data_IF_776210957058
#
_entry.id   IF_776210957058
#
_cell.length_a   1.000
_cell.length_b   1.000
_cell.length_c   1.000
_cell.angle_alpha   90.00
_cell.angle_beta   90.00
_cell.angle_gamma   90.00
#
_symmetry.space_group_name_H-M   'P 1'
#
loop_
_entity.id
_entity.type
_entity.pdbx_description
1 polymer ?
#
# COMPACT_ATOMS: atom_id res chain seq x y z
N UNK A 1 -6.55 26.68 -21.33
CA UNK A 1 -5.78 25.98 -20.87
C UNK A 1 -6.77 24.65 -20.03
N UNK A 2 -6.36 23.59 -21.57
CA UNK A 2 -7.48 22.66 -20.91
C UNK A 2 -6.93 21.39 -19.95
N UNK A 3 -7.71 21.24 -18.93
CA UNK A 3 -7.17 20.43 -17.72
C UNK A 3 -7.81 19.02 -17.88
N UNK A 4 -6.61 18.23 -18.09
CA UNK A 4 -6.66 16.94 -18.48
C UNK A 4 -7.43 15.97 -17.15
N UNK A 5 -8.54 15.51 -17.88
CA UNK A 5 -9.07 14.54 -16.83
C UNK A 5 -8.39 13.31 -16.94
N UNK A 6 -8.30 12.73 -15.85
CA UNK A 6 -7.32 11.71 -15.48
C UNK A 6 -8.44 10.26 -14.25
N UNK A 7 -8.24 9.02 -15.24
CA UNK A 7 -8.72 8.30 -14.86
C UNK A 7 -8.09 7.40 -14.28
N UNK A 8 -8.25 6.58 -13.10
CA UNK A 8 -7.95 4.88 -13.13
C UNK A 8 -8.67 3.92 -13.22
N UNK A 9 -8.44 3.79 -13.94
CA UNK A 9 -9.32 2.55 -14.60
C UNK A 9 -9.40 0.78 -14.10
N UNK A 10 -9.68 0.29 -13.35
CA UNK A 10 -9.26 -1.36 -13.05
C UNK A 10 -10.41 -1.97 -14.03
N UNK A 11 -9.50 -2.44 -14.75
CA UNK A 11 -10.39 -3.18 -16.29
C UNK A 11 -10.52 -4.92 -16.00
N UNK A 12 -11.53 -5.73 -16.40
CA UNK A 12 -11.17 -6.81 -16.41
C UNK A 12 -10.95 -6.94 -18.08
N UNK A 13 -10.10 -7.94 -18.10
CA UNK A 13 -9.76 -8.71 -18.94
C UNK A 13 -10.11 -9.56 -19.62
N UNK A 14 -11.34 -9.79 -20.55
CA UNK A 14 -11.91 -10.93 -20.73
C UNK A 14 -10.47 -11.94 -21.33
N UNK A 15 -10.18 -12.80 -20.55
CA UNK A 15 -10.04 -14.15 -20.94
C UNK A 15 -11.01 -15.16 -19.77
N UNK A 16 -12.26 -15.28 -20.24
CA UNK A 16 -13.38 -16.36 -19.66
C UNK A 16 -12.92 -16.25 -18.06
N UNK A 17 -13.04 -14.63 -17.54
CA UNK A 17 -13.15 -15.17 -16.29
C UNK A 17 -12.90 -12.93 -15.62
N UNK A 18 -14.19 -13.33 -14.66
CA UNK A 18 -14.86 -11.55 -14.84
C UNK A 18 -13.33 -10.99 -13.78
N UNK A 19 -13.08 -9.53 -14.34
CA UNK A 19 -12.76 -8.96 -13.36
C UNK A 19 -13.11 -7.65 -13.27
N UNK A 20 -13.17 -6.95 -12.08
CA UNK A 20 -13.71 -5.56 -11.70
C UNK A 20 -12.82 -4.43 -11.40
N UNK A 21 -12.91 -3.32 -12.11
CA UNK A 21 -12.25 -2.48 -12.69
C UNK A 21 -12.44 -1.23 -11.09
N UNK A 22 -11.12 -0.63 -10.58
CA UNK A 22 -11.09 0.74 -10.26
C UNK A 22 -10.91 2.22 -11.01
N UNK A 23 -11.62 2.85 -10.91
CA UNK A 23 -10.90 4.08 -12.31
C UNK A 23 -10.54 5.39 -11.21
N UNK A 24 -9.38 5.72 -11.65
CA UNK A 24 -9.34 7.36 -11.33
C UNK A 24 -8.89 8.35 -12.23
N UNK A 25 -9.68 9.66 -12.62
CA UNK A 25 -9.72 10.61 -13.46
C UNK A 25 -9.53 12.07 -12.91
N UNK A 26 -8.87 12.91 -13.80
CA UNK A 26 -8.83 14.71 -13.04
C UNK A 26 -10.01 14.82 -13.29
N UNK A 27 -10.61 16.12 -12.90
CA UNK A 27 -11.54 16.41 -13.39
C UNK A 27 -10.94 17.89 -14.30
N UNK A 28 -12.14 18.36 -15.22
CA UNK A 28 -12.13 19.76 -15.76
C UNK A 28 -12.47 20.80 -15.01
N UNK A 29 -11.54 21.51 -14.49
CA UNK A 29 -11.86 23.14 -14.14
C UNK A 29 -11.88 24.14 -14.95
N UNK A 30 -13.30 24.08 -15.39
CA UNK A 30 -14.13 25.36 -15.92
C UNK A 30 -15.37 25.89 -15.30
N UNK A 31 -15.26 27.36 -14.91
CA UNK A 31 -16.38 27.63 -14.85
C UNK A 31 -16.59 27.85 -13.05
N UNK A 32 -15.75 28.47 -12.68
CA UNK A 32 -16.19 29.00 -11.20
C UNK A 32 -15.98 30.81 -11.52
N UNK A 33 -16.78 31.94 -11.34
CA UNK A 33 -16.65 32.94 -10.85
C UNK A 33 -16.04 34.08 -10.84
N UNK A 34 -15.02 35.04 -10.87
CA UNK A 34 -13.95 36.02 -10.19
C UNK A 34 -14.78 36.50 -9.06
N UNK A 35 -15.46 36.35 -8.34
CA UNK A 35 -15.44 37.75 -7.24
C UNK A 35 -14.24 38.01 -6.67
N UNK A 36 -13.92 39.59 -6.70
CA UNK A 36 -12.95 40.14 -6.22
C UNK A 36 -13.37 40.76 -4.75
N UNK A 37 -12.67 40.56 -4.00
CA UNK A 37 -12.77 41.49 -2.92
C UNK A 37 -11.34 41.47 -2.19
N UNK A 38 -11.22 43.12 -2.21
CA UNK A 38 -10.00 43.53 -1.73
C UNK A 38 -10.08 43.74 -0.18
N UNK A 39 -8.84 43.33 0.69
CA UNK A 39 -8.97 44.20 1.80
C UNK A 39 -7.09 44.08 2.06
N UNK A 40 -6.45 45.13 2.29
CA UNK A 40 -5.82 45.33 2.78
C UNK A 40 -5.70 45.34 4.43
N UNK A 41 -4.17 44.58 4.84
CA UNK A 41 -3.55 45.54 6.02
C UNK A 41 -2.01 44.81 6.11
N UNK A 42 -1.19 45.38 5.87
CA UNK A 42 0.32 45.58 6.87
C UNK A 42 1.42 44.35 7.11
N UNK A 43 2.64 45.13 6.49
CA UNK A 43 3.46 44.20 7.04
C UNK A 43 4.11 44.82 8.32
N UNK A 44 4.69 43.21 8.75
CA UNK A 44 5.95 43.86 9.80
C UNK A 44 7.31 42.79 9.36
N UNK A 45 8.48 44.05 9.01
CA UNK A 45 9.89 43.40 8.79
C UNK A 45 10.48 43.03 9.71
N UNK A 46 11.29 41.99 9.54
CA UNK A 46 12.09 41.62 10.74
C UNK A 46 13.55 41.25 9.49
N UNK A 47 14.26 41.60 9.63
CA UNK A 47 15.54 40.97 8.57
C UNK A 47 16.05 39.72 9.84
N UNK A 48 16.80 39.14 9.38
CA UNK A 48 17.51 38.19 9.54
C UNK A 48 18.55 37.45 8.69
N UNK A 49 19.63 38.24 8.12
CA UNK A 49 20.71 37.63 7.01
C UNK A 49 20.85 36.34 7.17
N UNK A 50 20.44 35.35 5.90
CA UNK A 50 21.30 34.26 6.08
C UNK A 50 22.52 34.08 5.17
N UNK A 51 23.41 33.45 5.34
CA UNK A 51 24.91 32.98 4.84
C UNK A 51 24.55 32.10 3.66
N UNK A 52 24.61 32.47 2.59
CA UNK A 52 24.43 31.19 1.89
C UNK A 52 25.68 29.91 1.90
N UNK A 53 25.28 28.76 2.35
CA UNK A 53 25.77 27.35 2.67
C UNK A 53 25.95 26.62 1.35
N UNK A 54 27.22 26.58 0.29
CA UNK A 54 27.25 25.58 -0.64
C UNK A 54 26.51 24.03 -0.56
N UNK A 55 25.64 24.43 -1.74
CA UNK A 55 25.13 23.24 -2.26
C UNK A 55 26.36 22.14 -2.60
N UNK A 56 26.15 21.20 -1.88
CA UNK A 56 27.05 19.40 -2.68
C UNK A 56 25.81 19.07 -3.72
N UNK A 57 26.42 18.89 -4.80
CA UNK A 57 25.69 17.70 -5.82
C UNK A 57 25.71 16.40 -5.19
N UNK A 58 24.60 16.13 -4.25
CA UNK A 58 23.74 15.04 -3.92
C UNK A 58 23.79 13.81 -5.52
N UNK A 59 24.29 13.21 -5.69
CA UNK A 59 23.54 12.34 -7.17
C UNK A 59 22.42 12.18 -7.21
N UNK A 60 21.20 12.26 -8.01
CA UNK A 60 19.79 11.61 -7.79
C UNK A 60 20.50 10.23 -7.47
N UNK A 61 19.26 10.02 -6.14
CA UNK A 61 18.81 8.81 -5.51
C UNK A 61 18.52 8.00 -7.13
N UNK A 62 19.34 6.31 -7.25
CA UNK A 62 18.14 5.79 -8.34
C UNK A 62 16.71 5.46 -8.40
N UNK A 63 15.89 5.52 -9.14
CA UNK A 63 14.43 5.71 -9.21
C UNK A 63 13.91 4.02 -8.97
N UNK A 64 13.66 4.07 -7.99
CA UNK A 64 13.08 2.33 -7.71
C UNK A 64 12.36 1.93 -8.80
N UNK A 65 13.36 1.02 -8.75
CA UNK A 65 12.09 -0.21 -10.01
C UNK A 65 10.59 0.22 -10.03
N UNK A 66 9.97 0.83 -11.13
CA UNK A 66 9.17 0.95 -10.82
C UNK A 66 8.48 -1.10 -11.32
N UNK A 67 8.16 -1.52 -10.55
CA UNK A 67 7.60 -2.67 -10.38
C UNK A 67 6.08 -2.63 -10.83
N UNK A 68 5.70 -3.68 -11.63
CA UNK A 68 4.08 -3.95 -12.40
C UNK A 68 3.42 -3.39 -13.79
N UNK A 69 4.29 -3.46 -14.73
CA UNK A 69 3.12 -3.43 -15.78
C UNK A 69 2.57 -5.33 -16.30
N UNK A 70 1.69 -6.11 -16.41
CA UNK A 70 1.53 -7.13 -16.25
C UNK A 70 2.46 -7.76 -17.53
N UNK A 71 3.19 -8.74 -17.06
CA UNK A 71 4.10 -9.18 -17.70
C UNK A 71 5.61 -9.63 -17.51
N UNK A 72 6.04 -7.90 -16.37
CA UNK A 72 7.24 -8.09 -15.78
C UNK A 72 7.61 -9.49 -14.99
N UNK A 73 8.49 -10.29 -15.52
CA UNK A 73 8.74 -11.57 -14.50
C UNK A 73 9.79 -10.95 -14.10
N UNK A 74 9.33 -10.93 -12.15
CA UNK A 74 9.81 -10.93 -11.20
C UNK A 74 10.96 -12.44 -10.84
N UNK A 75 12.29 -11.71 -10.61
CA UNK A 75 13.51 -12.80 -10.36
C UNK A 75 12.88 -13.69 -8.93
N UNK A 76 12.96 -14.86 -9.24
CA UNK A 76 12.77 -15.15 -7.85
C UNK A 76 11.50 -15.79 -7.04
N UNK A 77 10.19 -15.05 -7.86
CA UNK A 77 8.83 -15.11 -6.96
C UNK A 77 8.44 -16.10 -7.14
N UNK A 78 9.13 -17.40 -8.01
CA UNK A 78 8.75 -18.73 -7.67
C UNK A 78 9.32 -19.43 -6.95
N UNK A 79 10.76 -19.08 -6.75
CA UNK A 79 11.69 -19.83 -6.02
C UNK A 79 11.24 -20.16 -4.82
N UNK A 80 11.49 -21.28 -4.15
CA UNK A 80 11.23 -21.77 -2.74
C UNK A 80 12.35 -21.16 -2.10
N UNK A 81 12.11 -20.60 -0.90
CA UNK A 81 13.48 -19.08 0.21
C UNK A 81 14.13 -20.91 1.19
N UNK A 82 15.37 -20.90 0.56
CA UNK A 82 15.97 -21.75 1.17
C UNK A 82 16.59 -21.68 2.45
N UNK A 83 17.17 -22.51 3.49
CA UNK A 83 17.28 -22.12 5.08
C UNK A 83 18.45 -21.16 5.00
N UNK A 84 19.58 -20.81 5.95
CA UNK A 84 20.90 -20.26 6.48
C UNK A 84 21.15 -18.76 5.92
N UNK A 85 20.39 -18.81 5.17
CA UNK A 85 20.66 -16.84 4.29
C UNK A 85 20.18 -16.19 5.71
N UNK A 86 22.05 -14.99 5.62
CA UNK A 86 22.08 -14.13 6.95
C UNK A 86 21.03 -13.03 6.60
N UNK A 87 20.41 -12.59 8.15
CA UNK A 87 19.52 -12.18 8.36
C UNK A 87 19.96 -10.21 7.66
N UNK A 88 21.48 -10.18 7.50
CA UNK A 88 22.01 -8.89 6.88
C UNK A 88 21.63 -8.59 5.31
N UNK A 89 21.12 -9.81 4.73
CA UNK A 89 20.71 -10.26 3.49
C UNK A 89 19.27 -10.40 2.92
N UNK A 90 18.78 -8.95 2.37
CA UNK A 90 17.66 -9.05 2.03
C UNK A 90 17.04 -10.13 0.79
N UNK A 91 16.44 -10.66 0.96
CA UNK A 91 16.04 -11.51 -0.05
C UNK A 91 15.34 -11.46 -1.43
N UNK A 92 15.87 -10.35 -2.31
CA UNK A 92 14.94 -10.16 -3.41
C UNK A 92 15.59 -11.14 -4.54
N UNK A 93 16.34 -12.08 -4.02
CA UNK A 93 16.63 -12.89 -5.40
C UNK A 93 15.67 -14.42 -5.18
N UNK A 94 14.45 -14.33 -4.42
CA UNK A 94 13.49 -14.48 -3.81
C UNK A 94 11.94 -14.29 -4.05
N UNK A 95 11.90 -13.02 -4.97
CA UNK A 95 10.52 -12.14 -5.14
C UNK A 95 10.34 -11.34 -3.94
N UNK A 96 11.53 -10.76 -3.11
CA UNK A 96 10.87 -9.48 -2.03
C UNK A 96 11.46 -8.28 -2.81
N UNK A 97 10.32 -7.38 -2.43
CA UNK A 97 10.62 -5.97 -3.05
C UNK A 97 11.19 -5.27 -1.89
N UNK A 98 12.46 -4.19 -2.37
CA UNK A 98 13.23 -4.04 -1.28
C UNK A 98 12.75 -2.39 -0.87
N UNK A 99 12.67 -1.63 0.47
CA UNK A 99 12.01 -0.11 0.90
C UNK A 99 12.97 0.71 0.71
N UNK A 100 14.09 1.06 0.43
CA UNK A 100 15.07 1.69 0.66
C UNK A 100 14.87 3.51 1.13
N UNK A 101 13.91 3.76 1.36
CA UNK A 101 13.21 4.87 1.77
C UNK A 101 12.60 4.63 3.26
N UNK A 102 13.17 3.62 3.79
CA UNK A 102 12.63 3.29 4.99
C UNK A 102 14.15 3.39 5.75
N UNK A 103 15.03 3.19 5.24
CA UNK A 103 16.32 2.92 5.67
C UNK A 103 16.68 2.09 6.90
N UNK A 104 15.86 0.73 6.70
CA UNK A 104 15.65 -0.68 7.74
C UNK A 104 16.24 -2.08 6.10
N UNK A 105 17.61 -1.39 5.82
CA UNK A 105 18.12 -2.48 5.33
C UNK A 105 17.30 -3.22 3.72
N UNK A 106 16.56 -2.44 3.40
CA UNK A 106 15.25 -3.09 2.83
C UNK A 106 14.47 -3.29 2.67
N UNK A 107 13.98 -3.73 4.10
CA UNK A 107 13.05 -3.96 4.25
C UNK A 107 11.69 -2.95 5.11
N UNK A 108 10.28 -4.03 4.69
CA UNK A 108 8.93 -2.49 5.09
C UNK A 108 8.67 -2.30 6.59
N UNK A 109 9.43 -3.39 7.11
CA UNK A 109 9.21 -3.15 8.99
C UNK A 109 9.74 -4.44 9.91
N UNK A 110 10.49 -4.01 10.71
CA UNK A 110 11.08 -5.06 11.47
C UNK A 110 10.51 -4.68 13.15
N UNK A 111 10.46 -5.97 13.55
CA UNK A 111 9.30 -6.07 15.00
C UNK A 111 10.68 -7.10 15.92
N UNK A 112 11.12 -6.68 16.69
CA UNK A 112 11.74 -7.42 17.70
C UNK A 112 11.01 -7.91 18.81
N UNK A 113 11.66 -9.00 19.10
CA UNK A 113 10.55 -10.08 19.85
C UNK A 113 12.05 -10.79 20.51
N UNK A 114 12.28 -10.13 21.37
CA UNK A 114 14.16 -11.47 22.14
C UNK A 114 13.27 -12.31 22.91
N UNK A 115 11.94 -12.80 23.35
CA UNK A 115 11.49 -13.79 24.55
C UNK A 115 10.83 -14.89 23.24
N UNK A 116 10.43 -14.46 22.30
CA UNK A 116 9.92 -15.23 21.66
C UNK A 116 10.70 -16.51 20.98
N UNK A 117 10.46 -17.97 21.01
CA UNK A 117 10.91 -18.70 20.51
C UNK A 117 9.89 -19.56 19.47
N UNK A 118 10.45 -20.33 18.46
CA UNK A 118 9.15 -21.26 17.70
C UNK A 118 8.55 -22.05 17.97
N UNK A 119 7.20 -22.05 17.87
CA UNK A 119 6.22 -22.97 18.91
C UNK A 119 5.43 -22.26 19.96
N UNK A 120 5.73 -21.12 20.61
CA UNK A 120 4.92 -20.18 21.29
C UNK A 120 3.89 -19.95 20.43
N UNK A 121 2.62 -20.10 21.80
CA UNK A 121 1.52 -19.75 21.99
C UNK A 121 1.12 -17.81 21.36
N UNK A 122 1.92 -17.18 21.86
CA UNK A 122 1.91 -15.99 21.46
C UNK A 122 3.00 -15.23 21.97
N UNK A 123 3.27 -14.09 21.05
CA UNK A 123 4.58 -13.45 21.21
C UNK A 123 4.27 -12.12 22.03
N UNK A 124 5.13 -11.54 23.24
CA UNK A 124 4.93 -10.57 24.08
C UNK A 124 6.65 -9.69 24.02
N UNK A 125 6.52 -8.27 24.29
CA UNK A 125 7.70 -7.79 24.44
C UNK A 125 7.59 -7.50 22.94
N UNK A 126 7.01 -6.94 21.92
CA UNK A 126 7.42 -6.46 20.73
C UNK A 126 7.73 -5.00 20.69
N UNK A 127 8.69 -4.88 19.74
CA UNK A 127 9.36 -3.08 19.61
C UNK A 127 9.66 -3.68 18.21
N UNK A 128 8.90 -2.10 17.66
CA UNK A 128 9.12 -1.66 16.22
C UNK A 128 10.09 -1.38 15.73
N UNK A 129 11.09 -1.48 14.77
CA UNK A 129 12.14 -0.85 14.23
C UNK A 129 12.10 0.98 13.68
N UNK A 130 12.65 1.49 14.05
CA UNK A 130 13.46 2.80 13.72
C UNK A 130 14.17 2.89 12.71
N UNK A 131 14.33 4.13 11.60
CA UNK A 131 15.07 4.14 10.41
C UNK A 131 16.49 4.27 10.41
N UNK A 132 17.48 3.26 10.43
CA UNK A 132 18.71 2.84 10.93
C UNK A 132 18.69 1.56 11.39
N UNK A 133 17.67 0.56 11.73
CA UNK A 133 17.98 -0.39 12.58
C UNK A 133 17.89 -1.41 11.30
N UNK A 134 18.47 -2.73 11.30
CA UNK A 134 18.60 -3.67 10.51
C UNK A 134 17.84 -5.00 10.76
N UNK A 135 17.55 -5.77 10.06
CA UNK A 135 17.01 -7.32 10.31
C UNK A 135 18.57 -7.72 11.09
N UNK A 136 17.84 -8.45 12.54
CA UNK A 136 18.89 -8.51 13.42
C UNK A 136 18.04 -9.63 14.43
N UNK A 137 18.80 -10.46 15.31
CA UNK A 137 18.86 -11.96 15.83
C UNK A 137 17.37 -11.70 16.56
N UNK A 138 16.08 -12.55 16.63
CA UNK A 138 15.58 -12.18 17.38
C UNK A 138 14.27 -11.30 17.07
N UNK A 139 14.24 -11.12 15.34
CA UNK A 139 13.26 -10.23 15.11
C UNK A 139 12.58 -11.27 13.92
N UNK A 140 11.42 -10.30 13.83
CA UNK A 140 10.79 -10.23 12.45
C UNK A 140 10.86 -9.26 11.45
N UNK A 141 11.34 -10.11 10.34
CA UNK A 141 11.23 -8.97 9.36
C UNK A 141 10.67 -8.81 7.94
N UNK A 142 9.65 -7.95 8.10
CA UNK A 142 8.61 -7.69 6.85
C UNK A 142 9.38 -7.06 5.89
N UNK A 143 8.81 -7.66 4.60
CA UNK A 143 8.82 -7.90 3.17
C UNK A 143 7.55 -7.03 2.67
N UNK A 144 8.10 -6.45 1.36
CA UNK A 144 7.16 -6.11 0.30
C UNK A 144 7.06 -7.79 -1.06
N UNK A 145 5.65 -7.17 -1.59
CA UNK A 145 5.81 -8.47 -2.45
C UNK A 145 5.17 -7.25 -3.71
N UNK A 146 5.60 -8.02 -5.12
CA UNK A 146 4.72 -6.97 -6.10
C UNK A 146 3.42 -6.81 -6.37
N UNK A 147 3.29 -6.13 -7.25
CA UNK A 147 1.54 -5.95 -7.63
C UNK A 147 1.21 -7.28 -7.66
N UNK A 148 0.12 -7.06 -7.21
CA UNK A 148 -1.03 -8.53 -7.13
C UNK A 148 -0.69 -9.40 -6.22
N UNK A 149 0.81 -9.58 -5.48
CA UNK A 149 1.13 -10.62 -5.03
C UNK A 149 0.75 -10.23 -2.85
N UNK A 150 0.99 -11.24 -1.95
CA UNK A 150 1.23 -10.81 -1.19
C UNK A 150 2.18 -11.60 -0.07
N UNK A 151 2.54 -10.93 0.79
CA UNK A 151 3.89 -11.74 1.69
C UNK A 151 2.88 -13.42 2.25
N UNK A 152 3.52 -14.51 2.26
CA UNK A 152 3.06 -15.83 2.48
C UNK A 152 3.75 -15.88 4.35
N UNK A 153 4.50 -15.06 4.77
CA UNK A 153 5.52 -15.40 6.47
C UNK A 153 5.03 -14.79 7.42
N UNK A 154 4.45 -15.46 8.06
CA UNK A 154 3.88 -14.63 9.60
C UNK A 154 4.08 -15.84 10.19
N UNK A 155 4.29 -15.82 11.75
CA UNK A 155 4.00 -16.87 13.08
C UNK A 155 2.56 -17.14 13.07
N UNK A 156 2.17 -18.45 13.43
CA UNK A 156 0.51 -18.89 13.90
C UNK A 156 0.48 -18.15 15.32
N UNK A 157 1.94 -18.06 16.24
CA UNK A 157 1.59 -16.99 17.33
C UNK A 157 1.69 -15.49 17.05
N UNK A 158 0.72 -14.94 17.26
CA UNK A 158 0.96 -13.36 17.23
C UNK A 158 0.75 -12.38 18.58
N UNK A 159 0.18 -11.02 18.64
CA UNK A 159 1.05 -10.74 19.42
C UNK A 159 0.02 -10.39 21.02
N UNK A 160 0.53 -10.45 22.23
CA UNK A 160 -0.43 -10.83 23.39
C UNK A 160 -1.83 -10.06 23.39
N UNK A 161 -1.50 -8.40 23.17
CA UNK A 161 -2.26 -7.48 23.52
C UNK A 161 -2.90 -7.15 21.84
N UNK A 162 -2.80 -8.21 20.80
CA UNK A 162 -3.21 -8.15 19.69
C UNK A 162 -2.40 -7.38 18.17
N UNK A 163 -1.46 -7.31 18.80
CA UNK A 163 -0.78 -6.53 17.18
C UNK A 163 -0.62 -8.24 16.59
N UNK A 164 -0.52 -7.46 14.93
CA UNK A 164 0.25 -8.31 14.06
C UNK A 164 1.84 -8.22 14.24
N UNK A 165 2.04 -9.70 13.81
CA UNK A 165 3.38 -9.98 13.32
C UNK A 165 3.58 -10.37 12.32
N UNK A 166 4.21 -10.33 11.41
CA UNK A 166 5.02 -11.16 10.21
C UNK A 166 6.34 -10.34 9.37
N UNK A 167 6.77 -11.38 8.26
CA UNK A 167 7.43 -11.63 7.90
C UNK A 167 8.83 -12.96 8.13
N UNK A 168 9.96 -12.85 7.96
CA UNK A 168 11.12 -13.74 7.97
C UNK A 168 11.39 -13.84 9.38
N UNK A 169 11.35 -14.91 10.29
CA UNK A 169 12.27 -14.73 11.46
C UNK A 169 13.48 -14.96 11.67
N UNK A 170 14.14 -13.80 12.10
CA UNK A 170 15.75 -13.74 12.20
C UNK A 170 16.24 -14.49 13.32
N UNK A 171 16.45 -15.85 13.29
CA UNK A 171 17.27 -16.68 14.68
C UNK A 171 18.38 -16.19 15.29
N UNK A 172 18.66 -17.02 16.70
CA UNK A 172 19.84 -16.53 17.55
C UNK A 172 20.31 -16.40 16.71
N UNK A 173 20.84 -17.29 15.83
CA UNK A 173 22.59 -17.61 14.93
C UNK A 173 22.19 -16.51 14.05
N UNK A 174 21.36 -15.55 13.76
CA UNK A 174 21.78 -14.64 12.87
C UNK A 174 21.27 -15.33 11.43
N UNK A 175 19.98 -16.10 10.97
CA UNK A 175 19.87 -16.95 9.48
C UNK A 175 18.76 -16.54 9.76
N UNK A 176 17.83 -16.22 8.81
CA UNK A 176 16.62 -16.18 8.30
C UNK A 176 15.83 -17.50 8.38
N UNK A 177 14.79 -17.71 8.41
CA UNK A 177 13.61 -18.66 8.66
C UNK A 177 12.19 -18.30 8.37
N UNK A 178 11.75 -19.52 7.53
CA UNK A 178 10.65 -19.21 7.01
C UNK A 178 9.61 -19.25 8.51
N UNK A 179 9.26 -18.11 8.44
CA UNK A 179 7.63 -18.01 9.92
C UNK A 179 6.32 -19.27 9.41
N UNK A 180 6.11 -19.33 8.17
CA UNK A 180 4.78 -19.86 7.97
C UNK A 180 4.93 -20.79 6.77
N UNK A 181 5.95 -21.82 6.78
CA UNK A 181 6.01 -22.67 5.48
C UNK A 181 4.99 -24.15 5.24
N UNK A 182 4.27 -24.02 6.00
CA UNK A 182 2.61 -24.60 6.07
C UNK A 182 2.38 -23.82 5.24
N UNK A 183 2.26 -22.21 5.07
CA UNK A 183 0.87 -21.97 3.85
C UNK A 183 2.22 -21.61 2.25
N UNK A 184 3.07 -21.48 2.59
CA UNK A 184 3.64 -21.62 1.29
C UNK A 184 5.39 -21.47 1.84
N UNK A 185 6.75 -21.87 0.82
CA UNK A 185 7.68 -21.80 1.09
C UNK A 185 8.24 -20.70 -0.02
N UNK A 186 7.66 -20.00 -0.24
CA UNK A 186 7.77 -19.25 -1.37
C UNK A 186 7.30 -17.99 -0.72
N UNK A 187 8.32 -16.81 -0.89
CA UNK A 187 8.58 -15.49 -0.04
C UNK A 187 6.48 -14.87 -0.32
N UNK A 188 6.29 -14.72 -1.64
CA UNK A 188 5.65 -13.66 -2.38
C UNK A 188 4.41 -14.99 -2.60
N UNK A 189 2.99 -14.85 -2.71
CA UNK A 189 2.27 -15.44 -3.08
C UNK A 189 0.77 -14.52 -4.12
N UNK A 190 0.17 -15.12 -4.44
CA UNK A 190 -0.70 -14.89 -5.69
C UNK A 190 -2.16 -14.35 -4.39
N UNK A 191 -2.68 -13.08 -4.71
CA UNK A 191 -3.55 -12.63 -4.16
C UNK A 191 -4.73 -13.83 -5.73
N UNK A 192 -5.87 -13.21 -5.33
CA UNK A 192 -7.10 -13.56 -6.43
C UNK A 192 -7.17 -13.14 -7.77
N UNK A 193 -6.35 -12.28 -8.10
CA UNK A 193 -5.70 -11.68 -9.85
C UNK A 193 -7.21 -11.24 -10.37
N UNK A 194 -8.40 -10.86 -9.18
CA UNK A 194 -9.96 -10.12 -9.62
C UNK A 194 -10.23 -9.03 -9.60
N UNK A 195 -9.05 -8.10 -9.20
CA UNK A 195 -9.00 -6.56 -8.90
C UNK A 195 -7.77 -5.80 -9.48
N UNK A 196 -8.30 -5.06 -10.11
CA UNK A 196 -6.75 -4.15 -11.13
C UNK A 196 -6.81 -2.62 -11.01
N UNK A 197 -5.99 -1.94 -10.91
CA UNK A 197 -5.73 -0.41 -10.64
C UNK A 197 -4.93 0.23 -12.16
N UNK A 198 -5.85 0.80 -13.32
CA UNK A 198 -5.24 1.68 -14.10
C UNK A 198 -5.19 2.73 -13.70
N UNK A 199 -3.94 3.17 -14.22
CA UNK A 199 -3.44 5.05 -13.59
C UNK A 199 -4.00 5.27 -15.20
N UNK A 200 -4.76 6.28 -15.48
CA UNK A 200 -4.52 7.66 -16.53
C UNK A 200 -4.10 8.88 -16.10
N UNK A 201 -3.67 8.99 -15.21
CA UNK A 201 -3.27 10.24 -15.25
C UNK A 201 -2.17 10.82 -16.06
N UNK A 202 -1.95 11.68 -15.87
CA UNK A 202 -0.65 12.62 -16.75
C UNK A 202 0.74 12.12 -15.38
N UNK A 203 0.23 12.12 -14.20
CA UNK A 203 1.46 11.48 -13.73
C UNK A 203 1.29 10.22 -12.84
N UNK A 204 2.63 9.73 -11.82
CA UNK A 204 2.52 8.65 -11.54
C UNK A 204 1.59 9.12 -9.71
N UNK A 205 1.02 7.90 -9.23
CA UNK A 205 0.24 7.71 -7.82
C UNK A 205 0.62 6.61 -6.89
N UNK A 206 1.27 6.92 -6.55
CA UNK A 206 1.36 5.88 -5.13
C UNK A 206 0.33 5.37 -4.43
N UNK A 207 -0.17 4.05 -4.53
CA UNK A 207 -0.97 3.38 -3.82
C UNK A 207 -0.46 2.46 -2.52
N UNK A 208 -0.48 2.76 -1.99
CA UNK A 208 0.84 1.93 -0.58
C UNK A 208 -0.50 1.40 0.41
N UNK A 209 0.37 -0.02 0.47
CA UNK A 209 -0.63 -1.14 1.22
C UNK A 209 -0.35 -1.20 2.45
N UNK A 210 -1.22 -1.49 3.17
CA UNK A 210 -0.92 -2.07 4.54
C UNK A 210 -0.16 -3.09 4.98
N UNK A 211 1.25 -2.98 5.48
CA UNK A 211 2.42 -4.16 6.23
C UNK A 211 1.67 -5.07 6.80
N UNK A 212 0.58 -6.09 6.10
CA UNK A 212 -0.38 -6.86 7.23
C UNK A 212 -0.71 -8.35 6.73
N UNK A 213 0.00 -9.04 7.45
CA UNK A 213 0.55 -9.20 8.61
C UNK A 213 1.69 -8.69 9.06
N UNK A 214 2.35 -8.07 9.29
CA UNK A 214 3.56 -6.86 9.96
C UNK A 214 3.12 -6.07 10.61
N UNK A 215 3.63 -4.77 10.32
CA UNK A 215 4.22 -3.44 11.58
C UNK A 215 2.73 -2.73 11.39
N UNK A 216 2.25 -3.18 10.36
CA UNK A 216 0.51 -2.46 10.54
C UNK A 216 0.50 -1.12 9.47
N UNK A 217 1.64 -0.48 9.09
CA UNK A 217 2.18 0.63 8.69
C UNK A 217 2.12 0.25 6.69
N UNK A 218 1.30 1.67 6.17
CA UNK A 218 1.44 1.52 5.05
C UNK A 218 2.63 1.67 4.02
N UNK A 219 3.82 0.55 4.11
CA UNK A 219 4.55 0.85 3.63
C UNK A 219 4.98 -0.46 2.23
N UNK A 220 4.28 -1.26 1.58
CA UNK A 220 3.98 -2.08 0.97
C UNK A 220 3.62 -0.75 -0.46
N UNK A 221 4.42 -0.47 -1.61
CA UNK A 221 4.78 0.23 -2.63
C UNK A 221 4.02 0.10 -3.83
N UNK A 222 3.16 -0.05 -4.24
CA UNK A 222 2.72 0.21 -5.28
C UNK A 222 2.82 1.60 -5.99
N UNK A 223 3.74 1.89 -6.60
CA UNK A 223 3.70 3.09 -7.88
C UNK A 223 3.10 3.02 -9.37
N UNK A 224 1.93 3.16 -8.97
CA UNK A 224 1.14 3.29 -10.65
C UNK A 224 1.65 4.39 -11.62
N UNK A 225 1.89 4.71 -12.61
CA UNK A 225 2.71 5.09 -13.53
C UNK A 225 1.76 5.51 -14.96
N UNK A 226 1.71 6.75 -15.10
CA UNK A 226 0.55 6.96 -16.59
C UNK A 226 0.22 6.22 -17.39
N UNK A 227 -0.72 6.02 -17.72
CA UNK A 227 -1.46 5.21 -18.77
C UNK A 227 -1.04 4.09 -18.39
N UNK A 228 -0.64 3.14 -17.08
CA UNK A 228 -0.39 1.83 -16.61
C UNK A 228 -1.39 0.95 -15.68
N UNK A 229 -1.46 -0.12 -16.40
CA UNK A 229 -2.00 -1.09 -15.29
C UNK A 229 -2.06 -1.80 -14.89
N UNK A 230 -1.94 -2.08 -12.95
CA UNK A 230 -1.63 -3.30 -11.88
C UNK A 230 -2.34 -3.87 -11.46
N UNK A 231 -2.35 -4.98 -11.20
CA UNK A 231 -2.92 -5.87 -10.36
C UNK A 231 -3.05 -5.39 -8.90
N UNK A 232 -3.89 -4.99 -7.83
CA UNK A 232 -4.46 -5.00 -6.18
C UNK A 232 -4.14 -6.47 -5.72
N UNK A 233 -3.08 -6.60 -4.80
CA UNK A 233 -3.32 -7.52 -3.85
C UNK A 233 -4.94 -7.82 -3.73
N UNK A 234 -5.33 -8.46 -3.92
CA UNK A 234 -6.73 -9.11 -3.26
C UNK A 234 -6.59 -10.45 -2.55
N UNK A 235 -6.65 -10.67 -1.19
CA UNK A 235 -6.82 -11.82 -0.20
C UNK A 235 -8.04 -12.72 0.13
N UNK A 236 -7.63 -14.05 -0.08
CA UNK A 236 -8.80 -14.74 0.09
C UNK A 236 -8.92 -15.02 1.28
N UNK A 237 -10.59 -14.49 1.89
CA UNK A 237 -10.31 -15.47 3.54
C UNK A 237 -10.37 -16.50 3.89
N UNK A 238 -10.50 -17.41 3.18
CA UNK A 238 -10.36 -18.73 3.20
C UNK A 238 -9.19 -19.49 2.63
N UNK A 239 -8.03 -18.74 2.89
CA UNK A 239 -6.72 -19.02 2.25
C UNK A 239 -5.74 -17.68 3.01
N UNK A 240 -5.74 -17.03 3.20
CA UNK A 240 -4.88 -16.01 4.47
C UNK A 240 -5.19 -16.03 5.35
N UNK A 241 -3.91 -15.14 5.96
CA UNK A 241 -4.22 -14.29 7.54
C UNK A 241 -5.57 -14.05 7.96
N UNK A 242 -5.61 -14.35 9.39
CA UNK A 242 -6.97 -14.15 9.92
C UNK A 242 -6.50 -13.52 11.16
N UNK A 243 -6.42 -12.23 11.50
CA UNK A 243 -6.95 -11.30 12.64
C UNK A 243 -7.84 -11.47 13.57
N UNK A 244 -7.32 -11.89 15.09
CA UNK A 244 -8.35 -12.42 15.99
C UNK A 244 -9.74 -13.42 15.71
N UNK A 245 -9.81 -13.99 14.76
CA UNK A 245 -10.42 -14.93 14.21
C UNK A 245 -11.30 -14.21 12.95
N UNK A 246 -11.28 -13.43 12.66
CA UNK A 246 -12.03 -12.90 11.31
C UNK A 246 -10.74 -12.80 10.15
N UNK A 247 -11.27 -12.60 9.07
CA UNK A 247 -10.53 -12.42 7.72
C UNK A 247 -9.91 -10.90 7.25
N UNK A 248 -8.80 -10.91 7.05
CA UNK A 248 -7.89 -9.76 6.83
C UNK A 248 -8.29 -8.98 5.31
N UNK A 249 -8.55 -7.82 4.96
CA UNK A 249 -8.59 -7.67 3.96
C UNK A 249 -7.34 -6.52 3.18
N UNK A 250 -6.96 -6.28 1.91
CA UNK A 250 -5.55 -5.16 1.62
C UNK A 250 -6.08 -4.07 1.69
N UNK A 251 -6.05 -3.14 2.63
CA UNK A 251 -5.90 -1.99 2.81
C UNK A 251 -4.99 -0.79 2.15
N UNK A 252 -5.39 -0.41 1.39
CA UNK A 252 -4.44 0.85 0.34
C UNK A 252 -4.69 2.11 0.85
N UNK A 253 -3.83 2.90 0.62
CA UNK A 253 -3.83 4.26 1.01
C UNK A 253 -3.56 5.39 -0.26
N UNK A 254 -3.78 5.72 -0.52
CA UNK A 254 -4.34 6.24 -2.19
C UNK A 254 -3.61 7.82 -2.30
N UNK A 255 -2.60 8.00 -2.25
CA UNK A 255 -1.72 9.20 -2.64
C UNK A 255 -2.31 10.20 -3.43
N UNK A 256 -1.94 11.63 -3.27
CA UNK A 256 -1.73 12.78 -4.53
C UNK A 256 -0.77 12.19 -5.49
N UNK A 257 -1.28 12.87 -6.45
CA UNK A 257 -0.66 12.47 -8.00
C UNK A 257 0.70 13.27 -7.50
N UNK A 258 1.40 12.72 -8.06
CA UNK A 258 3.37 13.25 -8.43
C UNK A 258 3.80 13.33 -7.35
N UNK A 259 3.63 12.42 -5.84
CA UNK A 259 4.20 11.99 -4.88
C UNK A 259 4.98 10.97 -5.12
N UNK A 260 6.18 11.23 -4.60
CA UNK A 260 7.33 10.20 -4.89
C UNK A 260 6.89 9.29 -3.93
N UNK A 261 6.90 7.86 -4.29
CA UNK A 261 6.99 6.53 -3.36
C UNK A 261 7.73 6.58 -2.31
N UNK A 262 8.85 7.03 -1.55
CA UNK A 262 9.77 7.49 -0.26
C UNK A 262 8.59 8.24 0.65
N UNK A 263 7.90 9.26 0.24
CA UNK A 263 7.00 10.05 0.26
C UNK A 263 5.68 9.72 1.11
N UNK A 264 5.24 9.19 0.19
CA UNK A 264 3.65 7.94 0.23
C UNK A 264 4.23 6.56 0.82
N UNK A 265 4.55 6.01 0.96
CA UNK A 265 4.46 4.79 1.55
C UNK A 265 5.42 4.35 2.86
N UNK A 266 5.06 5.25 3.85
CA UNK A 266 5.96 5.48 4.97
C UNK A 266 4.81 6.18 5.91
N UNK A 267 5.04 5.76 7.35
CA UNK A 267 4.23 6.29 8.24
C UNK A 267 4.71 7.93 8.10
N UNK A 268 3.79 8.60 8.14
CA UNK A 268 4.11 10.29 7.72
C UNK A 268 3.67 11.01 9.26
N UNK A 269 4.18 12.14 9.79
CA UNK A 269 3.36 13.28 10.14
C UNK A 269 1.95 13.82 10.03
N UNK A 270 1.44 14.37 11.29
CA UNK A 270 0.08 15.33 10.87
C UNK A 270 0.04 15.80 9.86
N UNK A 271 -0.79 15.82 8.81
CA UNK A 271 -1.35 17.10 7.65
C UNK A 271 -0.82 16.74 7.05
N UNK A 272 0.03 15.92 6.46
CA UNK A 272 0.98 15.58 4.96
C UNK A 272 -0.19 15.08 4.01
N UNK A 273 -1.64 14.97 3.81
CA UNK A 273 -2.15 14.23 3.09
C UNK A 273 -1.58 13.17 2.54
N UNK A 274 -0.46 12.24 3.09
CA UNK A 274 0.29 11.20 2.33
C UNK A 274 0.98 10.13 3.42
N UNK A 275 1.16 9.21 3.12
CA UNK A 275 1.43 7.86 4.23
C UNK A 275 -0.09 7.52 4.50
N UNK A 276 0.07 7.33 6.17
CA UNK A 276 -0.88 7.04 6.86
C UNK A 276 -2.15 8.32 7.08
N UNK A 277 -1.42 9.15 6.55
CA UNK A 277 -2.32 10.66 6.18
C UNK A 277 -3.14 10.59 4.93
N UNK A 278 -2.68 10.05 3.58
CA UNK A 278 -3.92 9.91 2.65
C UNK A 278 -5.07 9.90 2.59
N UNK A 279 -6.11 10.86 2.09
CA UNK A 279 -7.10 11.06 2.37
C UNK A 279 -8.07 10.23 2.15
N UNK A 280 -7.93 9.07 1.14
CA UNK A 280 -8.43 8.22 0.64
C UNK A 280 -8.25 6.48 1.02
N UNK A 281 -8.76 5.42 1.54
CA UNK A 281 -8.63 4.30 1.75
C UNK A 281 -9.53 3.59 0.80
N UNK A 282 -8.58 2.21 0.42
CA UNK A 282 -9.51 1.56 -0.97
C UNK A 282 -8.85 0.00 0.23
N UNK A 283 -10.18 -0.37 0.61
CA UNK A 283 -9.93 -1.86 0.76
C UNK A 283 -10.44 -2.76 -0.32
N UNK A 284 -10.06 -4.23 -0.24
CA UNK A 284 -10.00 -4.96 -1.91
C UNK A 284 -10.05 -6.40 -0.40
N UNK A 285 -11.05 -7.63 -1.00
CA UNK A 285 -10.57 -8.26 -0.24
C UNK A 285 -11.59 -9.70 -0.89
N UNK A 286 -11.32 -10.94 -0.47
CA UNK A 286 -12.24 -12.03 -0.97
C UNK A 286 -13.09 -12.30 0.03
N UNK A 287 -14.49 -12.89 0.37
CA UNK A 287 -15.06 -13.01 1.66
C UNK A 287 -14.87 -14.39 1.33
N UNK A 288 -15.24 -15.49 2.96
CA UNK A 288 -15.25 -16.54 3.02
C UNK A 288 -17.01 -16.96 2.26
N UNK A 289 -17.07 -16.40 1.99
CA UNK A 289 -18.73 -17.17 1.05
C UNK A 289 -18.35 -16.56 -0.90
N UNK A 290 -17.30 -16.42 -0.83
CA UNK A 290 -16.38 -16.51 -2.45
C UNK A 290 -16.69 -15.06 -2.79
N UNK A 291 -17.49 -14.05 -2.26
CA UNK A 291 -17.74 -12.32 -2.83
C UNK A 291 -16.15 -11.65 -2.97
N UNK A 292 -15.83 -11.04 -3.79
CA UNK A 292 -14.88 -10.61 -3.91
C UNK A 292 -15.50 -9.22 -3.89
N UNK A 293 -14.80 -7.60 -3.09
CA UNK A 293 -15.48 -6.81 -2.74
C UNK A 293 -14.30 -5.48 -2.98
N UNK A 294 -15.29 -4.41 -2.87
CA UNK A 294 -14.19 -3.45 -3.24
C UNK A 294 -14.92 -2.29 -2.45
N UNK A 295 -14.17 -1.57 -1.38
CA UNK A 295 -14.60 -0.37 -0.21
C UNK A 295 -13.58 0.56 -0.68
N UNK A 296 -14.72 1.54 -0.92
CA UNK A 296 -13.55 3.13 -0.93
C UNK A 296 -14.27 4.45 0.07
N UNK A 297 -13.29 4.90 1.16
CA UNK A 297 -13.55 5.38 1.93
C UNK A 297 -12.97 6.57 2.13
N UNK A 298 -13.17 8.16 3.10
CA UNK A 298 -12.39 8.31 3.73
C UNK A 298 -11.34 8.15 4.31
N UNK A 299 -10.19 8.36 4.58
CA UNK A 299 -9.19 8.23 5.64
C UNK A 299 -9.73 8.56 6.98
N UNK A 300 -10.98 8.45 7.66
CA UNK A 300 -11.24 8.77 9.27
C UNK A 300 -11.02 7.80 10.18
N UNK A 301 -10.78 8.53 11.51
CA UNK A 301 -10.52 9.88 11.80
C UNK A 301 -9.23 10.37 11.50
N UNK A 302 -8.33 9.81 10.84
CA UNK A 302 -6.72 10.27 10.64
C UNK A 302 -6.84 11.11 9.95
N UNK A 303 -7.45 11.58 8.68
CA UNK A 303 -7.68 12.68 7.74
C UNK A 303 -9.00 12.65 7.01
N UNK A 304 -9.81 13.16 7.72
CA UNK A 304 -11.31 13.48 7.82
C UNK A 304 -11.49 14.03 6.57
N UNK A 305 -10.85 15.46 6.60
CA UNK A 305 -11.13 16.44 5.43
C UNK A 305 -10.02 16.53 4.62
N UNK A 306 -9.62 15.59 4.20
CA UNK A 306 -8.42 15.28 3.11
C UNK A 306 -8.95 15.00 1.86
N UNK A 307 -8.11 15.69 0.81
CA UNK A 307 -8.99 15.42 -0.68
C UNK A 307 -7.80 15.01 -1.77
N UNK A 308 -7.74 13.99 -2.46
CA UNK A 308 -7.55 13.90 -3.90
C UNK A 308 -7.40 15.25 -4.86
N UNK A 309 -6.23 15.53 -5.66
CA UNK A 309 -6.52 15.87 -6.37
C UNK A 309 -6.84 15.86 -8.06
N UNK A 310 -7.99 14.26 -8.01
CA UNK A 310 -8.32 13.73 -9.15
C UNK A 310 -9.35 12.99 -8.76
N UNK A 311 -9.88 11.58 -9.55
CA UNK A 311 -11.16 11.16 -9.03
C UNK A 311 -10.75 9.83 -9.24
N UNK A 312 -11.29 9.13 -8.70
CA UNK A 312 -11.99 7.28 -8.53
C UNK A 312 -12.89 6.85 -8.83
N UNK A 313 -12.81 5.59 -9.66
CA UNK A 313 -14.38 5.13 -10.03
C UNK A 313 -14.38 4.03 -9.99
N UNK A 314 -14.78 3.34 -9.65
CA UNK A 314 -14.69 1.76 -9.48
C UNK A 314 -15.76 1.13 -10.87
N UNK A 315 -14.94 0.19 -11.59
CA UNK A 315 -15.91 0.11 -13.26
C UNK A 315 -15.87 -1.62 -13.00
N UNK A 316 -16.30 -2.08 -14.07
CA UNK A 316 -16.56 -3.89 -14.28
C UNK A 316 -18.32 -4.20 -14.07
N UNK A 317 -18.18 -5.41 -13.91
CA UNK A 317 -19.08 -5.85 -13.50
C UNK A 317 -19.04 -5.83 -11.99
N UNK A 318 -19.77 -5.09 -11.70
CA UNK A 318 -19.86 -4.90 -9.97
C UNK A 318 -21.43 -4.04 -9.65
N UNK A 319 -21.91 -4.09 -8.10
CA UNK A 319 -23.02 -4.36 -7.58
C UNK A 319 -23.73 -3.09 -8.00
N UNK A 320 -23.04 -1.99 -7.73
CA UNK A 320 -23.36 -0.66 -7.76
C UNK A 320 -22.25 0.22 -8.75
N UNK A 321 -22.55 1.63 -8.75
CA UNK A 321 -21.60 2.64 -9.16
C UNK A 321 -21.09 3.46 -7.52
N UNK A 322 -19.56 3.14 -7.85
CA UNK A 322 -18.89 3.32 -6.61
C UNK A 322 -17.51 4.94 -7.13
N UNK A 323 -18.09 6.20 -6.99
CA UNK A 323 -17.26 6.99 -7.35
C UNK A 323 -16.65 8.09 -6.25
N UNK A 324 -15.54 8.25 -5.94
CA UNK A 324 -14.65 9.35 -5.51
C UNK A 324 -14.66 10.94 -6.61
N UNK A 325 -15.64 12.02 -6.60
CA UNK A 325 -14.96 13.20 -7.45
C UNK A 325 -15.39 14.45 -6.21
N UNK A 326 -14.11 15.42 -6.76
CA UNK A 326 -13.77 16.20 -6.44
C UNK A 326 -14.15 16.37 -4.64
N UNK A 327 -13.25 15.41 -4.29
CA UNK A 327 -13.30 15.24 -2.17
C UNK A 327 -15.21 14.59 -1.52
N UNK A 328 -15.42 13.83 -2.56
CA UNK A 328 -17.18 13.56 -2.25
C UNK A 328 -17.37 12.24 -2.84
N UNK A 329 -17.43 11.27 -2.22
CA UNK A 329 -17.40 9.57 -2.48
C UNK A 329 -19.54 9.92 -3.07
N UNK A 330 -19.45 8.66 -3.71
CA UNK A 330 -20.74 8.37 -4.51
C UNK A 330 -21.37 7.44 -4.62
N UNK A 331 -22.36 6.81 -4.46
CA UNK A 331 -23.27 5.36 -4.74
C UNK A 331 -24.31 5.60 -5.23
N UNK A 332 -23.90 5.07 -6.54
CA UNK A 332 -25.26 5.30 -7.41
C UNK A 332 -25.47 6.28 -7.65
N UNK A 333 -24.50 7.58 -7.86
CA UNK A 333 -25.05 8.55 -8.21
C UNK A 333 -25.46 9.68 -6.84
N UNK A 334 -25.90 9.19 -5.83
CA UNK A 334 -26.04 10.15 -4.58
C UNK A 334 -25.00 10.03 -3.46
N UNK A 335 -24.51 10.77 -3.28
CA UNK A 335 -23.46 11.54 -2.50
C UNK A 335 -23.35 11.08 -0.79
N UNK A 336 -22.09 10.05 -0.67
CA UNK A 336 -22.18 9.05 0.04
C UNK A 336 -20.97 9.68 0.92
N UNK A 337 -21.45 10.21 2.53
CA UNK A 337 -20.01 10.58 2.62
C UNK A 337 -19.38 9.22 3.97
N UNK A 338 -19.91 8.22 4.15
CA UNK A 338 -19.16 7.31 4.46
C UNK A 338 -18.21 6.84 3.43
N UNK A 339 -18.26 6.63 2.19
CA UNK A 339 -17.59 6.01 1.24
C UNK A 339 -18.59 5.20 0.36
N UNK A 340 -18.18 3.90 -0.45
CA UNK A 340 -18.81 3.02 -0.66
C UNK A 340 -18.40 1.66 -0.77
N UNK A 341 -18.90 0.23 -0.91
CA UNK A 341 -18.44 -0.78 -1.13
C UNK A 341 -19.28 -1.20 -2.74
N UNK A 342 -18.37 -1.97 -3.07
CA UNK A 342 -19.01 -2.78 -4.13
C UNK A 342 -18.48 -4.42 -4.38
N UNK A 343 -20.00 -5.56 -4.79
CA UNK A 343 -19.15 -6.90 -5.10
C UNK A 343 -18.98 -6.52 -6.70
N UNK A 344 -17.96 -7.35 -6.91
CA UNK A 344 -17.66 -8.11 -7.71
C UNK A 344 -18.89 -9.11 -8.34
N UNK A 345 -19.92 -8.62 -9.21
CA UNK A 345 -20.78 -9.92 -10.09
C UNK A 345 -20.18 -10.54 -10.95
N UNK A 346 -19.27 -10.64 -11.58
CA UNK A 346 -18.73 -10.99 -12.97
C UNK A 346 -18.93 -12.73 -12.25
N UNK A 347 -19.15 -13.46 -13.34
CA UNK A 347 -19.18 -14.74 -13.05
C UNK A 347 -17.96 -15.17 -13.12
N UNK A 348 -17.36 -16.06 -12.36
CA UNK A 348 -16.12 -16.89 -12.30
C UNK A 348 -16.11 -18.08 -13.58
#
# INVERSE_FOLDING_TARGET
MGVSSVLFTVTAVAAACCHSTVTVYETDSNTLPVENDISTSAALTTNAEFVPTTTENTPPLPSAPSLGSSGLVVPGIDAEFPSGIDCSHFPSDYGAVRAEWLSLGGWIGLQMTPNYKPGDSVISFISTGIMGDICAANSFCSYACPAGYQKSQWPTAQGDIGQSIGGLYCNNNGKLELSNPELSKKLCITGTGEVKVKNTTGKNIPICRTDYPGTESETVPLDTQPNQEYELTCPDANKYFHWRGAATSAQYYINPSGTSVGDACRWNEGGSNMGNWAPVNLGVGKGSTGETYISMFQNAPTNPDGKLDYNIEIIGDVSSKCEYRRGTFYNNGAASPGGCTVLVTGIA
#
